data_IF_977935191690
#
_entry.id   IF_977935191690
#
_cell.length_a   1.000
_cell.length_b   1.000
_cell.length_c   1.000
_cell.angle_alpha   90.00
_cell.angle_beta   90.00
_cell.angle_gamma   90.00
#
_symmetry.space_group_name_H-M   'P 1'
#
loop_
_entity.id
_entity.type
_entity.pdbx_description
1 polymer ?
#
# COMPACT_ATOMS: atom_id res chain seq x y z
N UNK A 1 -22.64 12.50 4.30
CA UNK A 1 -21.58 13.27 4.99
C UNK A 1 -20.43 13.31 4.29
N UNK A 2 -19.64 14.23 3.77
CA UNK A 2 -18.93 14.78 3.00
C UNK A 2 -17.60 13.72 2.92
N UNK A 3 -17.45 12.91 2.15
CA UNK A 3 -16.07 11.65 2.17
C UNK A 3 -15.29 12.74 1.51
N UNK A 4 -14.07 12.84 2.14
CA UNK A 4 -12.77 13.62 1.68
C UNK A 4 -12.36 12.93 0.36
N UNK A 5 -12.31 13.70 -0.71
CA UNK A 5 -11.97 13.09 -1.78
C UNK A 5 -10.74 13.56 -1.90
N UNK A 6 -9.38 12.75 -2.58
CA UNK A 6 -8.32 12.67 -2.79
C UNK A 6 -8.12 14.03 -3.99
N UNK A 7 -7.62 15.10 -3.76
CA UNK A 7 -7.11 16.10 -4.49
C UNK A 7 -6.00 15.74 -5.57
N UNK A 8 -6.19 15.51 -6.86
CA UNK A 8 -4.94 15.41 -7.36
C UNK A 8 -4.40 16.31 -8.01
N UNK A 9 -2.93 16.35 -8.45
CA UNK A 9 -2.13 17.48 -8.11
C UNK A 9 -2.74 18.16 -9.70
N UNK A 10 -2.72 19.00 -10.10
CA UNK A 10 -3.09 20.14 -11.32
C UNK A 10 -2.27 19.27 -12.73
N UNK A 11 -1.29 18.58 -12.50
CA UNK A 11 -0.21 17.77 -13.68
C UNK A 11 -1.22 16.89 -14.30
N UNK A 12 -2.38 16.37 -13.24
CA UNK A 12 -2.93 15.11 -13.68
C UNK A 12 -3.71 14.99 -14.63
N UNK A 13 -4.62 16.91 -14.42
CA UNK A 13 -5.35 17.41 -15.69
C UNK A 13 -4.41 17.88 -17.18
N UNK A 14 -3.36 17.89 -16.73
CA UNK A 14 -2.08 17.97 -18.37
C UNK A 14 -2.19 16.61 -18.94
N UNK A 15 -2.41 16.73 -20.26
CA UNK A 15 -2.55 15.46 -21.32
C UNK A 15 -1.23 15.23 -21.80
N UNK A 16 -0.27 15.94 -21.96
CA UNK A 16 1.30 15.45 -22.11
C UNK A 16 1.52 14.50 -21.16
N UNK A 17 0.85 15.03 -19.74
CA UNK A 17 1.45 14.05 -18.65
C UNK A 17 1.14 12.52 -18.54
N UNK A 18 0.10 12.12 -19.17
CA UNK A 18 -0.22 10.37 -19.94
C UNK A 18 0.59 10.00 -21.21
N UNK A 19 2.23 10.97 -21.90
CA UNK A 19 2.12 10.04 -22.76
C UNK A 19 4.39 10.13 -22.12
N UNK A 20 4.44 9.18 -22.37
CA UNK A 20 6.12 8.87 -21.73
C UNK A 20 6.81 10.48 -23.12
N UNK A 21 7.40 11.03 -22.21
CA UNK A 21 8.04 12.26 -22.72
C UNK A 21 9.36 11.57 -23.15
N UNK A 22 9.79 12.08 -24.74
CA UNK A 22 10.79 11.54 -25.35
C UNK A 22 12.26 12.48 -24.57
N UNK A 23 12.36 13.31 -23.77
CA UNK A 23 13.63 13.90 -23.54
C UNK A 23 13.64 13.66 -21.66
N UNK A 24 14.72 12.66 -21.87
CA UNK A 24 15.21 11.62 -20.86
C UNK A 24 15.56 12.47 -19.40
N UNK A 25 15.52 13.90 -19.30
CA UNK A 25 15.27 14.64 -18.22
C UNK A 25 13.98 14.61 -17.55
N UNK A 26 13.13 15.11 -18.87
CA UNK A 26 11.46 15.44 -18.28
C UNK A 26 10.67 14.20 -18.09
N UNK A 27 11.31 12.80 -18.66
CA UNK A 27 10.86 11.71 -18.39
C UNK A 27 11.01 11.17 -17.06
N UNK A 28 12.64 11.19 -16.13
CA UNK A 28 12.86 10.91 -14.74
C UNK A 28 11.64 12.08 -13.74
N UNK A 29 11.75 13.14 -14.38
CA UNK A 29 10.51 14.30 -13.83
C UNK A 29 8.83 13.68 -13.70
N UNK A 30 8.70 13.08 -14.86
CA UNK A 30 7.43 12.48 -14.91
C UNK A 30 6.92 11.04 -14.61
N UNK A 31 8.15 10.23 -14.44
CA UNK A 31 8.47 9.16 -13.56
C UNK A 31 8.33 9.18 -12.20
N UNK A 32 8.86 10.26 -11.68
CA UNK A 32 9.09 10.39 -10.25
C UNK A 32 7.82 10.92 -9.79
N UNK A 33 6.65 12.22 -10.61
CA UNK A 33 5.62 12.56 -10.14
C UNK A 33 4.45 11.11 -10.24
N UNK A 34 4.73 10.14 -11.10
CA UNK A 34 3.41 9.38 -11.27
C UNK A 34 4.02 8.55 -9.92
N UNK A 35 5.08 7.98 -9.58
CA UNK A 35 5.42 7.61 -8.66
C UNK A 35 4.79 8.22 -7.15
N UNK A 36 4.92 8.96 -6.90
CA UNK A 36 4.56 10.02 -5.57
C UNK A 36 2.83 10.18 -5.95
N UNK A 37 2.25 10.13 -6.95
CA UNK A 37 0.61 10.44 -7.15
C UNK A 37 0.51 8.86 -6.84
N UNK A 38 0.78 7.88 -6.83
CA UNK A 38 0.57 6.47 -6.73
C UNK A 38 0.43 6.24 -5.19
N UNK A 39 1.94 7.18 -4.59
CA UNK A 39 1.68 6.30 -2.93
C UNK A 39 1.04 7.58 -2.48
N UNK A 40 0.49 8.84 -2.93
CA UNK A 40 -0.34 9.29 -2.09
C UNK A 40 -1.56 9.22 -2.26
N UNK A 41 -2.06 8.76 -3.50
CA UNK A 41 -3.28 7.95 -3.60
C UNK A 41 -4.01 6.82 -3.14
N UNK A 42 -2.66 5.84 -3.07
CA UNK A 42 -2.85 4.62 -2.13
C UNK A 42 -2.93 4.89 -1.13
N UNK A 43 -2.42 6.16 0.09
CA UNK A 43 -2.10 6.24 1.29
C UNK A 43 -3.61 6.67 2.03
N UNK A 44 -4.05 8.00 0.49
CA UNK A 44 -5.31 9.15 0.99
C UNK A 44 -6.24 7.49 1.31
N UNK A 45 -6.40 6.67 0.64
CA UNK A 45 -7.47 5.46 0.24
C UNK A 45 -7.22 4.21 1.44
N UNK A 46 -6.40 4.16 1.84
CA UNK A 46 -5.48 3.13 2.39
C UNK A 46 -5.21 1.85 1.75
N UNK A 47 -4.95 1.79 0.11
CA UNK A 47 -4.96 0.98 -0.47
C UNK A 47 -4.05 0.18 -0.66
N UNK A 48 -3.60 -1.10 -0.02
CA UNK A 48 -2.55 -1.93 -0.08
C UNK A 48 -2.11 -2.66 -1.36
N UNK A 49 -3.17 -3.10 -2.14
CA UNK A 49 -3.22 -4.46 -3.27
C UNK A 49 -3.63 -3.16 -4.79
N UNK A 50 -2.97 -3.22 -5.56
CA UNK A 50 -3.33 -3.26 -6.90
C UNK A 50 -3.02 -4.51 -8.02
N UNK A 51 -3.55 -4.23 -8.90
CA UNK A 51 -3.13 -4.75 -10.31
C UNK A 51 -2.37 -4.08 -11.38
N UNK A 52 -1.58 -4.11 -11.86
CA UNK A 52 -0.86 -3.86 -13.14
C UNK A 52 -1.61 -3.10 -14.18
N UNK A 53 -3.16 -3.14 -14.11
CA UNK A 53 -3.58 -1.75 -14.66
C UNK A 53 -4.15 -0.51 -13.80
N UNK A 54 -3.36 -0.71 -12.46
CA UNK A 54 -3.80 0.27 -11.46
C UNK A 54 -4.69 0.37 -10.98
N UNK A 55 -6.20 -0.93 -11.05
CA UNK A 55 -6.86 -1.21 -9.91
C UNK A 55 -6.94 -1.71 -8.94
N UNK A 56 -7.60 -1.36 -7.89
CA UNK A 56 -7.85 -1.54 -7.18
C UNK A 56 -8.10 -3.07 -6.46
N UNK A 57 -7.41 -4.32 -5.95
CA UNK A 57 -7.70 -5.54 -5.75
C UNK A 57 -8.32 -6.12 -4.20
N UNK A 58 -8.22 -5.61 -3.20
CA UNK A 58 -8.67 -5.66 -2.21
C UNK A 58 -8.60 -4.72 -1.11
N UNK A 59 -10.26 -4.44 -0.49
CA UNK A 59 -10.13 -4.00 0.58
C UNK A 59 -10.45 -5.06 1.53
N UNK A 60 -9.85 -4.89 3.11
CA UNK A 60 -9.82 -5.97 4.01
C UNK A 60 -11.09 -6.50 4.43
N UNK A 61 -10.99 -7.46 3.90
CA UNK A 61 -11.99 -8.90 4.75
C UNK A 61 -13.58 -8.72 4.11
N UNK A 62 -14.55 -9.45 3.22
CA UNK A 62 -15.53 -9.06 2.87
C UNK A 62 -16.41 -9.85 4.74
N UNK A 63 -15.80 -10.11 5.54
CA UNK A 63 -16.63 -10.28 6.88
C UNK A 63 -17.10 -8.76 8.07
N UNK A 64 -16.34 -7.70 7.89
CA UNK A 64 -16.82 -6.69 8.75
C UNK A 64 -18.15 -6.05 8.05
N UNK A 65 -19.08 -6.04 8.05
CA UNK A 65 -20.29 -5.29 7.54
C UNK A 65 -20.34 -3.88 8.72
N UNK A 66 -19.10 -3.94 9.48
CA UNK A 66 -19.18 -3.18 10.52
C UNK A 66 -18.20 -1.67 10.83
N UNK A 67 -17.52 -1.83 9.39
CA UNK A 67 -16.66 -1.06 9.39
C UNK A 67 -16.96 0.00 8.47
N UNK A 68 -17.37 0.94 8.45
CA UNK A 68 -18.03 1.57 7.59
C UNK A 68 -16.93 2.40 6.40
N UNK A 69 -15.85 1.78 5.82
CA UNK A 69 -14.79 2.56 5.07
C UNK A 69 -15.07 1.49 3.91
N UNK A 70 -15.90 1.66 3.01
CA UNK A 70 -16.26 0.54 1.69
C UNK A 70 -15.79 2.14 1.11
N UNK A 71 -14.29 2.08 0.38
CA UNK A 71 -13.94 2.60 -0.82
C UNK A 71 -14.97 2.75 -1.82
N UNK A 72 -15.32 3.92 -2.36
CA UNK A 72 -16.37 4.78 -3.06
C UNK A 72 -16.35 3.61 -4.04
N UNK A 73 -17.43 3.27 -4.91
CA UNK A 73 -17.47 2.53 -5.55
C UNK A 73 -16.93 3.38 -7.14
N UNK A 74 -16.81 4.19 -7.07
CA UNK A 74 -15.91 4.60 -8.56
C UNK A 74 -14.17 4.53 -8.19
N UNK A 75 -13.85 4.13 -7.06
CA UNK A 75 -12.40 4.01 -6.56
C UNK A 75 -11.85 2.34 -7.06
N UNK A 76 -13.03 1.51 -7.02
CA UNK A 76 -12.79 -0.09 -7.16
C UNK A 76 -13.08 -0.11 -8.72
N UNK A 77 -13.70 1.40 -9.85
CA UNK A 77 -14.32 0.60 -10.97
C UNK A 77 -13.08 1.36 -11.81
N UNK A 78 -12.36 2.79 -11.82
CA UNK A 78 -11.47 3.31 -11.89
C UNK A 78 -9.73 3.00 -11.44
N UNK A 79 -9.14 2.76 -13.03
CA UNK A 79 -7.65 3.10 -12.66
C UNK A 79 -7.32 4.45 -12.16
N UNK A 80 -6.15 4.35 -11.84
CA UNK A 80 -5.06 5.47 -11.13
C UNK A 80 -4.69 5.84 -12.48
N UNK A 81 -4.11 5.27 -14.04
CA UNK A 81 -3.80 5.11 -15.24
C UNK A 81 -4.62 5.99 -15.80
N UNK A 82 -5.63 6.34 -15.31
CA UNK A 82 -6.99 7.12 -16.58
C UNK A 82 -7.59 8.37 -15.82
N UNK A 83 -7.43 9.36 -16.68
CA UNK A 83 -8.23 10.32 -16.10
C UNK A 83 -9.55 10.44 -17.62
N UNK A 84 -10.30 10.10 -16.97
CA UNK A 84 -12.08 10.40 -17.50
C UNK A 84 -12.22 11.34 -17.99
N UNK A 85 -11.73 12.81 -16.88
CA UNK A 85 -12.01 14.12 -17.74
C UNK A 85 -11.52 14.49 -18.76
N UNK A 86 -9.79 14.29 -19.00
CA UNK A 86 -9.58 14.44 -19.89
C UNK A 86 -9.10 13.29 -21.41
N UNK A 87 -9.88 12.67 -20.96
CA UNK A 87 -9.60 11.34 -22.18
C UNK A 87 -8.50 10.87 -22.50
N UNK A 88 -8.06 10.61 -21.44
CA UNK A 88 -6.23 10.24 -21.19
C UNK A 88 -6.00 8.69 -20.40
N UNK A 89 -5.12 7.95 -20.57
CA UNK A 89 -4.53 6.84 -20.20
C UNK A 89 -3.66 6.15 -20.49
N UNK A 90 -2.65 5.96 -19.76
CA UNK A 90 -1.14 5.82 -19.81
C UNK A 90 -0.93 4.31 -20.98
N UNK A 91 -0.24 4.28 -21.18
CA UNK A 91 0.03 3.14 -22.41
C UNK A 91 1.01 1.97 -21.47
N UNK A 92 0.91 0.86 -21.65
CA UNK A 92 1.43 -0.30 -20.82
C UNK A 92 2.52 -0.21 -20.76
N UNK A 93 3.37 -0.07 -21.67
CA UNK A 93 4.76 0.55 -21.32
C UNK A 93 5.62 1.34 -20.69
N UNK A 94 4.46 2.30 -20.67
CA UNK A 94 5.16 3.72 -19.34
C UNK A 94 5.03 3.13 -18.15
N UNK A 95 3.51 2.35 -18.07
CA UNK A 95 2.94 1.37 -16.67
C UNK A 95 4.11 0.58 -16.65
N UNK A 96 4.79 -0.04 -17.12
CA UNK A 96 5.54 -1.40 -16.89
C UNK A 96 7.10 -0.24 -16.15
N UNK A 97 7.10 0.56 -16.97
CA UNK A 97 8.28 1.89 -16.52
C UNK A 97 8.16 2.11 -15.12
N UNK A 98 6.92 3.00 -14.98
CA UNK A 98 6.49 3.13 -13.46
C UNK A 98 6.52 2.18 -12.39
N UNK A 99 6.13 0.67 -12.66
CA UNK A 99 6.05 -0.46 -12.07
C UNK A 99 7.36 -0.93 -11.15
N UNK A 100 8.32 -0.38 -12.48
CA UNK A 100 9.62 -0.92 -12.24
C UNK A 100 10.39 0.28 -11.40
N UNK A 101 9.91 1.18 -11.33
CA UNK A 101 10.89 2.79 -10.90
C UNK A 101 10.48 2.68 -9.43
N UNK A 102 8.68 2.21 -9.18
CA UNK A 102 8.35 2.05 -7.34
C UNK A 102 8.94 0.61 -7.21
N UNK A 103 9.12 -0.09 -7.55
CA UNK A 103 9.56 -1.50 -7.34
C UNK A 103 11.43 -1.48 -6.94
N UNK A 104 12.41 -0.72 -7.88
CA UNK A 104 13.20 -0.01 -7.91
C UNK A 104 13.79 0.52 -6.49
N UNK A 105 12.78 1.13 -6.05
CA UNK A 105 12.25 2.41 -4.67
C UNK A 105 11.89 1.43 -3.69
N UNK A 106 11.90 0.56 -3.29
CA UNK A 106 11.07 -0.43 -2.96
C UNK A 106 9.65 -0.06 -2.29
N UNK A 107 9.01 0.41 -3.42
CA UNK A 107 7.48 0.73 -2.07
C UNK A 107 6.51 0.01 -3.21
N UNK A 108 7.46 -0.78 -4.02
CA UNK A 108 6.23 -2.23 -4.88
C UNK A 108 7.01 -3.40 -4.67
N UNK A 109 6.09 -4.49 -4.25
CA UNK A 109 6.34 -6.37 -4.13
C UNK A 109 5.27 -7.13 -5.08
N UNK A 110 5.83 -7.34 -6.12
CA UNK A 110 4.58 -8.48 -6.61
C UNK A 110 4.05 -10.04 -5.64
N UNK A 111 2.89 -10.18 -5.82
CA UNK A 111 2.37 -11.33 -5.00
C UNK A 111 2.61 -12.44 -5.96
N UNK A 112 3.66 -13.51 -4.90
CA UNK A 112 3.96 -14.35 -5.57
C UNK A 112 2.73 -15.89 -5.82
N UNK A 113 1.46 -15.83 -5.40
CA UNK A 113 0.53 -16.50 -5.20
C UNK A 113 -0.49 -16.29 -6.88
N UNK A 114 -0.23 -15.42 -7.50
CA UNK A 114 -0.32 -15.08 -8.82
C UNK A 114 -0.12 -15.30 -10.03
N UNK A 115 -1.04 -16.64 -10.96
CA UNK A 115 -0.48 -17.46 -11.98
C UNK A 115 0.48 -15.87 -12.99
N UNK A 116 0.58 -15.12 -13.08
CA UNK A 116 0.53 -14.02 -14.07
C UNK A 116 1.45 -12.89 -13.09
N UNK A 117 1.86 -12.95 -12.06
CA UNK A 117 2.26 -11.53 -11.24
C UNK A 117 1.37 -10.16 -11.54
N UNK A 118 0.21 -10.22 -11.71
CA UNK A 118 -0.36 -9.29 -12.17
C UNK A 118 -0.92 -8.61 -11.11
N UNK A 119 -0.86 -8.75 -9.67
CA UNK A 119 -1.30 -8.13 -8.55
C UNK A 119 0.48 -7.79 -7.80
N UNK A 120 -0.01 -6.58 -7.02
CA UNK A 120 1.18 -6.33 -6.50
C UNK A 120 0.75 -5.57 -4.88
N UNK A 121 1.39 -5.62 -3.65
CA UNK A 121 1.52 -4.80 -3.13
C UNK A 121 1.98 -3.28 -2.94
N UNK A 122 1.46 -2.04 -2.91
CA UNK A 122 2.10 -0.80 -2.52
C UNK A 122 2.36 -0.62 -0.85
N UNK A 123 3.49 -0.17 -1.25
CA UNK A 123 3.80 0.60 0.23
C UNK A 123 4.22 2.02 0.30
N UNK A 124 3.28 2.74 0.53
CA UNK A 124 3.28 4.14 0.41
C UNK A 124 4.42 4.44 1.85
N UNK A 125 5.04 3.97 2.60
CA UNK A 125 6.21 4.05 3.65
C UNK A 125 7.09 2.64 3.13
N UNK A 126 8.02 2.50 2.99
CA UNK A 126 8.85 1.41 2.76
C UNK A 126 8.81 0.29 3.65
N UNK A 127 8.71 -1.00 3.46
CA UNK A 127 9.00 -1.94 4.75
C UNK A 127 9.81 -2.22 5.67
N UNK A 128 10.94 -1.49 5.67
CA UNK A 128 11.75 -0.57 6.69
C UNK A 128 11.41 0.82 7.66
N UNK A 129 10.93 1.49 6.57
CA UNK A 129 9.92 2.52 7.24
C UNK A 129 9.07 1.94 8.11
N UNK A 130 7.91 1.38 7.79
CA UNK A 130 7.23 0.73 8.53
C UNK A 130 8.05 -0.14 9.66
N UNK A 131 8.57 -0.88 9.48
CA UNK A 131 9.03 -1.69 10.93
C UNK A 131 9.51 -0.81 11.57
N UNK A 132 10.16 0.36 11.63
CA UNK A 132 10.38 1.37 12.54
C UNK A 132 9.02 2.14 13.23
N UNK A 133 7.99 2.32 12.04
CA UNK A 133 6.59 2.71 13.11
C UNK A 133 6.54 2.23 13.43
N UNK A 134 6.12 1.21 13.14
CA UNK A 134 5.22 -0.24 14.15
C UNK A 134 5.93 -0.37 15.68
N UNK A 135 7.36 -0.34 15.48
CA UNK A 135 8.43 -0.97 16.22
C UNK A 135 8.24 0.24 17.17
N UNK A 136 8.26 1.68 17.05
CA UNK A 136 8.36 2.93 17.59
C UNK A 136 6.90 3.40 18.22
N UNK A 137 5.51 2.52 17.65
CA UNK A 137 4.30 2.72 18.46
C UNK A 137 4.14 1.79 19.49
N UNK A 138 5.23 0.52 19.16
CA UNK A 138 4.88 -0.68 20.19
C UNK A 138 5.86 -0.08 21.55
N UNK A 139 7.13 0.63 21.11
CA UNK A 139 7.84 1.48 22.82
C UNK A 139 6.92 2.21 23.17
N UNK A 140 6.56 2.92 22.41
CA UNK A 140 5.35 3.95 22.88
C UNK A 140 4.25 4.06 24.17
N UNK A 141 3.55 2.72 23.58
CA UNK A 141 2.54 2.02 24.30
C UNK A 141 3.10 1.01 25.10
N UNK A 142 4.10 1.04 25.11
CA UNK A 142 4.73 -0.04 26.80
C UNK A 142 4.17 -1.63 26.35
N UNK A 143 4.37 -1.96 25.19
CA UNK A 143 3.47 -3.34 24.50
C UNK A 143 4.76 -4.35 24.17
N UNK A 144 6.06 -3.79 24.52
CA UNK A 144 7.36 -4.26 24.44
C UNK A 144 7.54 -6.00 25.06
N UNK A 145 7.54 -6.79 25.00
CA UNK A 145 8.08 -8.09 25.25
C UNK A 145 6.76 -8.91 25.51
N UNK A 146 5.54 -8.16 24.86
CA UNK A 146 4.06 -8.97 24.93
C UNK A 146 4.09 -9.61 23.78
N UNK A 147 3.19 -10.35 23.99
CA UNK A 147 2.55 -11.45 22.50
C UNK A 147 1.42 -11.00 22.37
N UNK A 148 1.30 -10.22 21.01
CA UNK A 148 0.22 -9.35 20.37
C UNK A 148 -0.49 -10.11 18.96
N UNK A 149 -1.48 -10.28 18.72
CA UNK A 149 -1.95 -11.16 17.80
C UNK A 149 -1.71 -10.19 16.13
N UNK A 150 -2.23 -10.50 15.05
CA UNK A 150 -2.09 -9.72 14.02
C UNK A 150 -3.14 -8.68 13.84
N UNK A 151 -4.41 -9.38 14.38
CA UNK A 151 -5.88 -8.35 14.62
C UNK A 151 -5.04 -7.65 15.44
N UNK A 152 -4.95 -7.87 17.36
CA UNK A 152 -4.75 -6.55 17.79
C UNK A 152 -4.10 -5.13 17.39
N UNK A 153 -2.41 -5.75 16.47
CA UNK A 153 -2.01 -4.55 16.02
C UNK A 153 -2.78 -4.11 15.11
N UNK A 154 -3.89 -4.42 14.47
CA UNK A 154 -3.77 -3.82 13.04
C UNK A 154 -5.78 -3.36 13.57
N UNK A 155 -6.35 -3.88 14.47
CA UNK A 155 -7.72 -3.43 14.78
C UNK A 155 -8.25 -3.00 16.60
N UNK A 156 -6.56 -3.02 17.23
CA UNK A 156 -6.87 -2.85 18.62
C UNK A 156 -7.54 -1.10 18.78
N UNK A 157 -8.39 -0.38 19.99
CA UNK A 157 -8.27 0.77 19.78
C UNK A 157 -6.82 1.61 19.77
N UNK A 158 -6.23 1.58 20.34
CA UNK A 158 -4.67 1.82 20.49
C UNK A 158 -3.73 2.06 19.10
N UNK A 159 -4.80 1.47 17.91
CA UNK A 159 -3.84 2.00 16.72
C UNK A 159 -4.89 2.45 15.91
N UNK A 160 -5.94 2.65 16.80
CA UNK A 160 -7.02 3.71 15.74
C UNK A 160 -6.51 4.87 14.99
N UNK A 161 -5.88 5.39 15.58
CA UNK A 161 -5.18 7.00 15.03
C UNK A 161 -3.91 6.74 14.52
N UNK A 162 -3.41 5.47 14.25
CA UNK A 162 -2.40 5.11 13.46
C UNK A 162 -2.44 5.08 12.08
N UNK A 163 -1.55 5.20 11.17
CA UNK A 163 -1.77 4.95 9.61
C UNK A 163 -1.99 3.74 9.41
N UNK A 164 -1.36 2.59 9.97
CA UNK A 164 -0.99 0.92 9.44
C UNK A 164 -2.55 0.26 10.41
N UNK A 165 -3.41 1.59 11.06
CA UNK A 165 -4.78 0.70 11.62
C UNK A 165 -5.31 0.22 9.99
N UNK A 166 -5.96 -1.25 10.21
CA UNK A 166 -6.58 -1.19 8.98
C UNK A 166 -5.55 -1.68 7.75
N UNK A 167 -4.18 -2.00 8.11
CA UNK A 167 -3.29 -2.49 7.45
C UNK A 167 -3.63 -3.80 6.72
N UNK A 168 -3.35 -4.16 5.36
CA UNK A 168 -3.26 -5.36 4.54
C UNK A 168 -2.76 -6.56 5.70
N UNK A 169 -3.47 -7.42 5.97
CA UNK A 169 -2.13 -9.15 6.47
C UNK A 169 -1.21 -9.31 5.82
N UNK A 170 -1.10 -9.29 4.39
CA UNK A 170 0.44 -9.42 3.76
C UNK A 170 1.10 -8.55 4.32
N UNK A 171 0.41 -7.38 3.28
CA UNK A 171 1.50 -6.18 4.14
C UNK A 171 2.38 -5.77 5.42
N UNK A 172 0.89 -6.44 6.51
CA UNK A 172 1.79 -6.29 7.72
C UNK A 172 2.52 -7.43 7.97
N UNK A 173 2.66 -8.67 7.56
CA UNK A 173 3.33 -9.77 7.64
C UNK A 173 4.86 -9.59 7.12
N UNK A 174 4.65 -8.93 6.03
CA UNK A 174 6.07 -8.71 5.82
C UNK A 174 6.66 -7.51 6.52
N UNK A 175 6.06 -6.33 6.73
CA UNK A 175 6.53 -5.78 8.00
C UNK A 175 6.93 -6.17 8.79
N UNK A 176 6.61 -7.13 9.36
CA UNK A 176 6.77 -7.80 10.78
C UNK A 176 8.18 -9.05 10.60
N UNK A 177 8.25 -9.25 8.92
CA UNK A 177 9.68 -10.33 9.10
C UNK A 177 10.50 -9.65 8.78
N UNK A 178 10.78 -8.29 8.57
CA UNK A 178 11.59 -7.57 8.64
C UNK A 178 12.05 -7.39 9.75
N UNK A 179 11.43 -6.76 10.79
CA UNK A 179 11.45 -6.83 12.03
C UNK A 179 12.17 -8.04 12.91
N UNK A 180 11.77 -9.39 11.83
CA UNK A 180 12.31 -10.90 12.60
C UNK A 180 13.71 -10.74 12.06
N UNK A 181 14.08 -10.09 10.75
CA UNK A 181 15.21 -10.26 9.98
C UNK A 181 16.48 -9.19 11.42
N UNK A 182 15.78 -8.22 11.98
CA UNK A 182 16.71 -6.98 12.32
C UNK A 182 16.66 -8.03 13.85
N UNK A 183 16.21 -8.80 14.31
CA UNK A 183 16.15 -9.84 15.63
C UNK A 183 15.31 -8.63 16.37
N UNK A 184 14.39 -8.03 16.48
CA UNK A 184 13.43 -7.03 17.00
C UNK A 184 11.86 -7.86 17.05
N UNK A 185 11.49 -8.48 16.34
CA UNK A 185 10.34 -9.61 16.91
C UNK A 185 10.88 -10.97 16.40
N UNK A 186 9.49 -11.62 16.85
CA UNK A 186 9.42 -13.17 16.54
C UNK A 186 8.30 -13.29 16.56
N UNK A 187 8.23 -14.05 15.45
CA UNK A 187 6.50 -14.68 15.29
C UNK A 187 6.42 -16.34 15.60
N UNK A 188 5.22 -16.36 16.33
CA UNK A 188 4.36 -17.47 16.34
C UNK A 188 3.84 -17.78 15.58
N UNK A 189 3.43 -19.60 15.22
CA UNK A 189 3.05 -20.27 14.36
C UNK A 189 2.24 -21.64 14.98
N UNK A 190 1.36 -21.82 14.61
CA UNK A 190 0.59 -22.56 14.92
C UNK A 190 0.89 -24.25 14.04
N UNK A 191 0.71 -25.37 14.56
CA UNK A 191 0.54 -26.63 13.91
C UNK A 191 0.52 -26.69 12.76
N UNK A 192 -0.36 -25.81 12.05
CA UNK A 192 -1.01 -25.21 10.95
C UNK A 192 -0.08 -24.22 9.92
N UNK A 193 0.64 -23.84 10.66
CA UNK A 193 2.07 -22.81 10.06
C UNK A 193 1.22 -21.39 10.21
N UNK A 194 -0.26 -21.26 10.57
CA UNK A 194 -0.72 -20.04 10.27
C UNK A 194 -0.02 -19.01 11.26
N UNK A 195 -0.22 -17.96 11.32
CA UNK A 195 0.80 -16.65 12.44
C UNK A 195 -0.45 -16.43 13.29
N UNK A 196 -0.28 -17.17 14.56
CA UNK A 196 -1.15 -17.00 15.82
C UNK A 196 -0.62 -15.45 16.13
N UNK A 197 0.58 -15.45 16.47
CA UNK A 197 1.17 -14.28 17.56
C UNK A 197 2.76 -13.83 16.84
N UNK A 198 3.06 -12.19 17.11
CA UNK A 198 4.05 -11.69 17.27
C UNK A 198 4.76 -11.40 18.86
N UNK A 199 6.05 -10.96 18.90
CA UNK A 199 6.08 -10.71 19.97
C UNK A 199 7.47 -9.84 19.55
N UNK A 200 7.11 -8.34 20.22
CA UNK A 200 8.41 -7.39 19.66
C UNK A 200 9.13 -7.22 20.55
N UNK A 201 10.17 -7.13 20.42
CA UNK A 201 11.59 -6.78 21.47
C UNK A 201 12.34 -5.76 21.85
#
# INVERSE_FOLDING_TARGET
MNEKEFKFPSIYEFPPFFTKQPNLSTYNSQLSIWCKLILEYCKFYKIWQLNIEGKVISINDESDETIGLSLPTKIKENSIFENKSINRRLKPDFIKDIISELQRQQHLEFIDNTTNQQQFYIFWYTVEEWSSLILQWIENTGQQGTVLTLFELRNSPLSSNQEFHNMDHGVLIKVLNKLVEKKRATIMKDEQNQIVGVKII
#
